data_IF_403825623688
#
_entry.id   IF_403825623688
#
_cell.length_a   1.000
_cell.length_b   1.000
_cell.length_c   1.000
_cell.angle_alpha   90.00
_cell.angle_beta   90.00
_cell.angle_gamma   90.00
#
_symmetry.space_group_name_H-M   'P 1'
#
loop_
_entity.id
_entity.type
_entity.pdbx_description
1 polymer ?
#
# COMPACT_ATOMS: atom_id res chain seq x y z
N UNK A 1 -22.85 -35.11 -7.37
CA UNK A 1 -22.11 -34.94 -6.08
C UNK A 1 -23.30 -35.48 -5.21
N UNK A 2 -23.15 -36.24 -4.61
CA UNK A 2 -24.37 -37.59 -3.75
C UNK A 2 -24.23 -36.41 -2.36
N UNK A 3 -25.04 -35.66 -2.03
CA UNK A 3 -26.02 -35.07 -1.05
C UNK A 3 -25.50 -36.17 0.63
N UNK A 4 -24.23 -35.14 1.19
CA UNK A 4 -23.58 -35.90 2.04
C UNK A 4 -24.37 -35.19 3.24
N UNK A 5 -25.07 -36.34 3.81
CA UNK A 5 -26.49 -35.62 4.88
C UNK A 5 -25.61 -36.29 5.97
N UNK A 6 -25.53 -34.59 6.40
CA UNK A 6 -24.93 -34.27 8.11
C UNK A 6 -25.58 -35.10 9.36
N UNK A 7 -25.10 -35.99 10.19
CA UNK A 7 -25.80 -36.12 11.30
C UNK A 7 -25.15 -35.52 12.46
N UNK A 8 -26.28 -34.70 12.78
CA UNK A 8 -25.92 -33.95 14.22
C UNK A 8 -26.07 -34.61 15.34
N UNK A 9 -25.52 -35.28 15.85
CA UNK A 9 -26.14 -36.68 17.33
C UNK A 9 -25.66 -35.49 18.07
N UNK A 10 -26.41 -34.98 18.73
CA UNK A 10 -26.45 -34.62 19.83
C UNK A 10 -26.27 -35.24 21.34
N UNK A 11 -25.35 -35.49 22.18
CA UNK A 11 -25.70 -37.38 23.33
C UNK A 11 -27.09 -36.49 23.54
N UNK A 12 -28.19 -37.43 24.07
CA UNK A 12 -29.27 -37.49 24.65
C UNK A 12 -29.23 -38.72 25.58
N UNK A 13 -28.87 -38.24 26.63
CA UNK A 13 -29.39 -39.39 27.63
C UNK A 13 -28.00 -39.01 29.32
N UNK A 14 -28.30 -39.67 29.98
CA UNK A 14 -27.51 -38.94 31.33
C UNK A 14 -26.16 -40.52 31.21
N UNK A 15 -26.07 -41.25 30.62
CA UNK A 15 -24.43 -42.16 30.20
C UNK A 15 -24.20 -41.74 28.52
N UNK A 16 -24.92 -41.03 27.98
CA UNK A 16 -24.02 -40.19 26.86
C UNK A 16 -23.61 -41.59 25.92
N UNK A 17 -23.55 -42.62 25.75
CA UNK A 17 -23.11 -43.13 24.69
C UNK A 17 -23.68 -43.29 23.27
N UNK A 18 -22.71 -42.89 22.44
CA UNK A 18 -23.12 -42.50 21.40
C UNK A 18 -22.49 -43.84 20.15
N UNK A 19 -23.40 -44.54 19.68
CA UNK A 19 -23.39 -45.96 19.27
C UNK A 19 -23.08 -45.26 17.08
N UNK A 20 -22.11 -44.49 16.96
CA UNK A 20 -22.16 -44.06 15.73
C UNK A 20 -20.49 -44.85 15.81
N UNK A 21 -20.53 -45.81 14.19
CA UNK A 21 -18.99 -45.60 14.23
C UNK A 21 -19.17 -45.43 12.57
N UNK A 22 -18.01 -44.68 12.46
CA UNK A 22 -17.62 -44.31 10.63
C UNK A 22 -16.88 -45.47 10.01
N UNK A 23 -17.15 -45.76 9.06
CA UNK A 23 -17.11 -47.13 8.25
C UNK A 23 -16.24 -46.95 7.40
N UNK A 24 -15.29 -45.83 7.63
CA UNK A 24 -14.45 -45.63 6.88
C UNK A 24 -13.17 -45.34 7.44
N UNK A 25 -11.53 -45.92 7.31
CA UNK A 25 -10.60 -46.05 7.90
C UNK A 25 -10.34 -44.96 7.26
N UNK A 26 -9.01 -44.27 8.55
CA UNK A 26 -8.21 -43.06 7.91
C UNK A 26 -7.18 -43.65 7.56
N UNK A 27 -6.83 -43.18 6.25
CA UNK A 27 -5.48 -43.38 5.24
C UNK A 27 -4.18 -43.80 6.21
N UNK A 28 -3.09 -44.31 5.35
CA UNK A 28 -1.76 -44.01 6.21
C UNK A 28 -1.41 -42.14 6.16
N UNK A 29 -0.66 -42.06 7.33
CA UNK A 29 -0.09 -40.49 7.26
C UNK A 29 0.82 -40.07 5.81
N UNK A 30 -0.06 -39.50 5.45
CA UNK A 30 1.39 -38.62 3.87
C UNK A 30 2.09 -38.44 4.54
N UNK A 31 3.44 -38.82 3.53
CA UNK A 31 4.91 -38.67 3.59
C UNK A 31 4.83 -36.87 3.93
N UNK A 32 4.46 -36.20 3.34
CA UNK A 32 4.24 -34.69 3.32
C UNK A 32 4.18 -34.22 4.93
N UNK A 33 3.72 -35.27 5.56
CA UNK A 33 3.27 -34.40 6.80
C UNK A 33 4.17 -35.53 7.63
N UNK A 34 5.03 -36.58 7.57
CA UNK A 34 5.82 -37.75 8.27
C UNK A 34 7.00 -37.32 8.11
N UNK A 35 7.56 -36.28 7.07
CA UNK A 35 8.73 -35.85 6.64
C UNK A 35 9.09 -34.08 7.02
N UNK A 36 7.84 -33.27 7.06
CA UNK A 36 7.26 -32.28 6.53
C UNK A 36 7.87 -31.31 8.53
N UNK A 37 8.39 -30.28 8.33
CA UNK A 37 8.54 -29.38 9.35
C UNK A 37 7.11 -29.01 9.79
N UNK A 38 6.94 -29.27 11.08
CA UNK A 38 5.59 -28.83 12.08
C UNK A 38 5.65 -27.67 12.93
N UNK A 39 4.96 -26.64 13.44
CA UNK A 39 5.07 -25.78 14.24
C UNK A 39 4.82 -26.25 15.83
N UNK A 40 5.79 -26.41 16.55
CA UNK A 40 5.06 -26.87 17.75
C UNK A 40 4.15 -26.49 18.59
N UNK A 41 3.45 -25.34 18.25
CA UNK A 41 2.21 -25.11 18.67
C UNK A 41 0.61 -26.12 18.06
N UNK A 42 1.46 -26.02 16.75
CA UNK A 42 0.16 -26.94 15.60
C UNK A 42 0.21 -28.45 16.16
N UNK A 43 2.08 -28.63 16.47
CA UNK A 43 2.39 -30.17 16.99
C UNK A 43 1.07 -30.25 18.42
N UNK A 44 1.06 -29.80 19.13
CA UNK A 44 0.24 -29.39 20.46
C UNK A 44 -1.01 -29.69 20.42
N UNK A 45 -1.63 -28.76 19.58
CA UNK A 45 -3.24 -28.72 19.06
C UNK A 45 -3.59 -29.99 18.67
N UNK A 46 -2.84 -30.48 17.58
CA UNK A 46 -3.03 -32.04 17.13
C UNK A 46 -3.56 -33.19 18.34
N UNK A 47 -1.95 -32.49 19.00
CA UNK A 47 -2.01 -33.76 20.33
C UNK A 47 -3.29 -33.63 20.93
N UNK A 48 -3.82 -32.36 21.86
CA UNK A 48 -4.95 -31.80 22.29
C UNK A 48 -6.24 -32.46 21.76
N UNK A 49 -6.42 -32.38 20.21
CA UNK A 49 -7.26 -32.97 19.23
C UNK A 49 -7.56 -34.56 19.36
N UNK A 50 -6.34 -35.16 19.71
CA UNK A 50 -6.50 -36.40 19.66
C UNK A 50 -7.02 -37.36 20.83
N UNK A 51 -6.24 -36.38 22.20
CA UNK A 51 -6.77 -36.66 23.05
C UNK A 51 -8.50 -36.59 23.68
N UNK A 52 -9.56 -35.96 23.29
CA UNK A 52 -10.68 -35.71 23.29
C UNK A 52 -11.26 -37.24 23.45
N UNK A 53 -12.15 -37.18 23.86
CA UNK A 53 -12.97 -38.74 24.47
C UNK A 53 -13.69 -39.20 22.95
N UNK A 54 -14.88 -38.58 22.20
CA UNK A 54 -15.71 -38.71 21.13
C UNK A 54 -14.94 -38.56 19.55
N UNK A 55 -15.48 -39.87 19.38
CA UNK A 55 -15.36 -39.46 17.29
C UNK A 55 -13.73 -39.90 16.66
N UNK A 56 -12.98 -41.05 16.85
CA UNK A 56 -11.73 -40.80 16.80
C UNK A 56 -11.08 -40.73 15.47
N UNK A 57 -11.92 -41.26 14.33
CA UNK A 57 -11.72 -40.49 12.36
C UNK A 57 -11.71 -39.43 12.63
N UNK A 58 -12.29 -38.78 13.00
CA UNK A 58 -12.65 -37.17 13.03
C UNK A 58 -11.80 -36.47 13.87
N UNK A 59 -11.17 -36.53 14.85
CA UNK A 59 -10.03 -35.89 15.58
C UNK A 59 -8.85 -36.77 14.57
N UNK A 60 -8.88 -37.44 14.21
CA UNK A 60 -7.57 -37.48 13.53
C UNK A 60 -7.64 -37.24 11.97
N UNK A 61 -8.40 -36.49 11.54
CA UNK A 61 -8.68 -36.16 10.54
C UNK A 61 -8.04 -34.78 10.90
N UNK A 62 -8.97 -34.53 11.35
CA UNK A 62 -8.73 -32.40 11.94
C UNK A 62 -7.37 -32.35 12.45
N UNK A 63 -6.95 -33.57 13.11
CA UNK A 63 -5.73 -33.20 13.46
C UNK A 63 -3.98 -33.17 12.70
N UNK A 64 -4.57 -34.06 11.49
CA UNK A 64 -3.32 -34.37 10.37
C UNK A 64 -3.73 -33.52 9.34
N UNK A 65 -5.07 -32.19 9.24
CA UNK A 65 -4.91 -31.23 8.49
C UNK A 65 -3.95 -30.08 9.34
N UNK A 66 -4.15 -30.22 10.60
CA UNK A 66 -3.42 -28.58 10.71
C UNK A 66 -2.07 -28.83 11.08
N UNK A 67 -1.37 -30.56 10.99
CA UNK A 67 -0.37 -30.19 10.60
C UNK A 67 -0.23 -30.67 9.08
N UNK A 68 -0.64 -30.69 8.06
CA UNK A 68 -0.30 -30.48 6.83
C UNK A 68 -0.54 -29.02 6.67
N UNK A 69 -1.42 -28.29 7.33
CA UNK A 69 -1.49 -26.99 7.11
C UNK A 69 -0.13 -26.23 7.15
N UNK A 70 -0.29 -26.70 8.55
CA UNK A 70 1.49 -26.28 9.17
C UNK A 70 2.93 -26.34 8.23
N UNK A 71 3.22 -27.46 7.57
CA UNK A 71 4.25 -27.91 6.74
C UNK A 71 3.95 -27.31 5.34
N UNK A 72 2.75 -27.05 4.98
CA UNK A 72 2.58 -26.18 4.15
C UNK A 72 2.71 -24.48 4.08
N UNK A 73 2.57 -24.25 5.30
CA UNK A 73 3.18 -22.53 5.94
C UNK A 73 4.50 -22.80 5.85
N UNK A 74 5.22 -23.62 6.66
CA UNK A 74 6.88 -23.58 6.49
C UNK A 74 7.28 -23.25 4.94
N UNK A 75 7.10 -24.19 4.92
CA UNK A 75 7.60 -23.90 3.08
C UNK A 75 7.34 -22.73 2.38
N UNK A 76 5.89 -22.60 2.09
CA UNK A 76 5.65 -21.06 1.86
C UNK A 76 6.59 -19.60 2.18
N UNK A 77 6.71 -19.86 3.76
CA UNK A 77 7.26 -18.63 4.83
C UNK A 77 8.79 -19.07 3.92
N UNK A 78 9.52 -20.17 4.07
CA UNK A 78 10.89 -20.45 3.24
C UNK A 78 10.85 -19.38 2.01
N UNK A 79 10.14 -19.88 1.16
CA UNK A 79 10.27 -19.51 -0.36
C UNK A 79 10.13 -17.66 -0.24
N UNK A 80 8.90 -16.99 0.82
CA UNK A 80 9.13 -16.08 0.87
C UNK A 80 10.41 -15.38 0.91
N UNK A 81 10.67 -15.86 2.31
CA UNK A 81 12.06 -15.39 2.79
C UNK A 81 12.91 -15.09 1.96
N UNK A 82 12.83 -16.27 1.43
CA UNK A 82 14.34 -16.57 0.14
C UNK A 82 14.32 -15.66 -0.88
N UNK A 83 12.53 -15.18 -0.94
CA UNK A 83 12.39 -14.40 -2.76
C UNK A 83 12.59 -12.69 -1.83
N UNK A 84 12.39 -12.42 -0.83
CA UNK A 84 12.20 -11.15 -0.34
C UNK A 84 14.12 -10.71 -0.05
N UNK A 85 15.02 -11.95 0.50
CA UNK A 85 16.43 -11.77 0.33
C UNK A 85 16.78 -11.09 -1.19
N UNK A 86 16.42 -12.13 -1.86
CA UNK A 86 16.42 -12.38 -3.69
C UNK A 86 16.60 -10.61 -4.57
N UNK A 87 15.04 -10.40 -4.10
CA UNK A 87 14.93 -9.02 -4.54
C UNK A 87 15.88 -7.83 -3.87
N UNK A 88 16.20 -7.82 -2.22
CA UNK A 88 16.83 -6.98 -1.84
C UNK A 88 18.36 -6.82 -2.72
N UNK A 89 18.67 -8.03 -2.83
CA UNK A 89 20.06 -8.53 -3.36
C UNK A 89 20.02 -8.18 -5.18
N UNK A 90 19.20 -7.90 -5.80
CA UNK A 90 18.87 -7.64 -6.60
C UNK A 90 19.09 -5.99 -6.99
N UNK A 91 18.21 -5.15 -6.12
CA UNK A 91 18.04 -3.93 -5.84
C UNK A 91 19.53 -3.21 -5.75
N UNK A 92 20.01 -3.59 -4.55
CA UNK A 92 22.14 -3.25 -4.10
C UNK A 92 22.51 -3.93 -5.50
N UNK A 93 22.23 -4.82 -6.62
CA UNK A 93 23.03 -4.92 -7.53
C UNK A 93 22.77 -3.67 -8.67
N UNK A 94 21.47 -3.72 -8.84
CA UNK A 94 21.22 -2.46 -9.35
C UNK A 94 21.53 -1.30 -9.34
N UNK A 95 21.49 -0.47 -8.04
CA UNK A 95 22.28 0.62 -7.68
C UNK A 95 23.80 0.45 -7.54
N UNK A 96 24.10 -0.22 -7.41
CA UNK A 96 25.89 -0.72 -8.05
C UNK A 96 26.50 -0.30 -9.42
N UNK A 97 25.31 -0.92 -10.85
CA UNK A 97 25.24 -0.73 -11.59
C UNK A 97 25.13 0.43 -12.31
N UNK A 98 24.55 1.12 -11.82
CA UNK A 98 24.13 2.58 -11.89
C UNK A 98 24.56 3.53 -11.88
N UNK A 99 25.18 3.15 -10.67
CA UNK A 99 26.53 4.33 -10.09
C UNK A 99 27.90 3.50 -10.92
N UNK A 100 27.81 3.02 -10.91
CA UNK A 100 29.38 2.35 -12.36
C UNK A 100 28.77 3.14 -13.17
N UNK A 101 27.65 3.20 -14.12
CA UNK A 101 27.82 3.60 -15.42
C UNK A 101 27.46 5.12 -15.27
N UNK A 102 27.30 5.38 -14.38
CA UNK A 102 27.19 7.24 -13.91
C UNK A 102 28.69 7.88 -14.28
N UNK A 103 29.65 7.07 -13.10
CA UNK A 103 31.45 6.49 -13.32
C UNK A 103 31.59 6.93 -14.93
N UNK A 104 31.13 6.36 -15.69
CA UNK A 104 31.77 6.07 -16.23
C UNK A 104 31.44 6.92 -18.13
N UNK A 105 29.89 7.13 -17.82
CA UNK A 105 29.53 8.44 -18.38
C UNK A 105 30.19 9.91 -18.09
N UNK A 106 30.95 10.16 -16.72
CA UNK A 106 31.26 11.24 -15.65
C UNK A 106 32.65 11.02 -16.73
N UNK A 107 33.41 10.18 -16.71
CA UNK A 107 34.84 9.85 -17.27
C UNK A 107 34.96 10.23 -18.90
N UNK A 108 33.78 9.27 -19.35
CA UNK A 108 34.21 9.26 -20.83
C UNK A 108 33.47 10.60 -21.63
N UNK A 109 32.78 11.66 -20.96
CA UNK A 109 32.39 12.83 -21.22
C UNK A 109 33.79 13.66 -21.70
N UNK A 110 34.51 13.87 -23.04
CA UNK A 110 35.60 15.12 -22.93
C UNK A 110 35.39 16.26 -23.91
N UNK A 111 33.65 16.68 -23.82
CA UNK A 111 33.26 17.76 -24.04
C UNK A 111 33.13 18.98 -22.90
N UNK A 112 33.68 19.78 -23.47
CA UNK A 112 33.98 21.04 -22.80
C UNK A 112 32.81 21.81 -22.08
N UNK A 113 31.28 21.89 -23.56
CA UNK A 113 30.22 22.20 -23.38
C UNK A 113 29.42 21.67 -22.35
N UNK A 114 29.29 20.64 -22.44
CA UNK A 114 28.82 19.28 -21.25
C UNK A 114 29.22 19.63 -19.83
N UNK A 115 30.70 19.29 -19.86
CA UNK A 115 31.40 19.79 -18.52
C UNK A 115 30.85 20.92 -18.13
N UNK A 116 30.96 22.24 -19.00
CA UNK A 116 30.21 23.21 -18.54
C UNK A 116 28.88 23.42 -17.80
N UNK A 117 28.20 22.76 -18.46
CA UNK A 117 27.06 22.73 -18.25
C UNK A 117 26.78 21.68 -16.95
N UNK A 118 27.27 20.72 -16.38
CA UNK A 118 27.31 20.20 -15.04
C UNK A 118 27.84 21.05 -14.21
N UNK A 119 28.00 22.57 -14.08
CA UNK A 119 28.26 23.41 -12.94
C UNK A 119 27.03 24.35 -13.29
N UNK A 120 26.65 24.24 -11.88
CA UNK A 120 25.75 25.63 -11.54
C UNK A 120 26.04 26.68 -10.33
N UNK A 121 26.23 27.64 -10.94
CA UNK A 121 26.53 28.99 -9.72
C UNK A 121 25.56 28.82 -8.58
N UNK A 122 24.31 28.18 -8.58
CA UNK A 122 23.24 28.49 -7.48
C UNK A 122 23.43 26.89 -7.04
N UNK A 123 23.11 25.79 -7.73
CA UNK A 123 23.36 24.66 -6.93
C UNK A 123 24.53 23.86 -6.42
N UNK A 124 25.95 24.12 -7.12
CA UNK A 124 27.05 23.42 -7.20
C UNK A 124 27.26 22.55 -8.59
N UNK A 125 27.67 21.90 -8.44
CA UNK A 125 28.66 20.86 -9.45
C UNK A 125 27.97 19.80 -9.49
N UNK A 126 27.64 19.08 -10.40
CA UNK A 126 26.49 17.43 -11.09
C UNK A 126 27.66 16.70 -11.50
N UNK A 127 27.29 15.21 -10.97
CA UNK A 127 28.08 14.27 -11.33
C UNK A 127 28.50 14.23 -13.09
N UNK A 128 27.06 14.05 -13.09
CA UNK A 128 26.32 13.94 -14.66
C UNK A 128 25.44 14.99 -15.23
N UNK A 129 24.99 15.28 -16.62
CA UNK A 129 24.20 16.20 -16.90
C UNK A 129 23.03 15.99 -16.99
N UNK A 130 22.34 14.72 -16.24
CA UNK A 130 21.01 14.63 -16.08
C UNK A 130 20.82 14.75 -14.49
N UNK A 131 21.38 14.45 -13.77
CA UNK A 131 21.50 14.84 -12.59
C UNK A 131 20.89 16.50 -12.22
N UNK A 132 21.35 17.41 -13.20
CA UNK A 132 21.09 18.63 -12.98
C UNK A 132 19.84 18.67 -13.74
N UNK A 133 19.60 18.06 -14.74
CA UNK A 133 18.29 18.56 -15.77
C UNK A 133 16.93 17.88 -14.59
N UNK A 134 17.47 16.59 -14.01
CA UNK A 134 16.63 15.82 -12.74
C UNK A 134 16.32 17.10 -12.03
N UNK A 135 17.24 17.71 -11.18
CA UNK A 135 17.12 18.41 -9.73
C UNK A 135 16.48 19.94 -10.55
N UNK A 136 16.29 20.32 -11.73
CA UNK A 136 15.47 21.53 -12.25
C UNK A 136 13.76 20.61 -12.38
N UNK A 137 13.88 19.64 -13.10
CA UNK A 137 12.39 19.31 -13.27
C UNK A 137 12.11 19.03 -11.93
N UNK A 138 12.87 18.70 -10.50
CA UNK A 138 12.17 18.12 -9.28
C UNK A 138 11.49 19.78 -8.74
N UNK A 139 12.16 20.85 -8.76
CA UNK A 139 12.05 22.29 -8.70
C UNK A 139 10.94 22.54 -9.23
N UNK A 140 11.10 22.34 -10.58
CA UNK A 140 10.09 23.25 -11.56
C UNK A 140 8.41 22.50 -11.42
N UNK A 141 8.26 20.92 -10.92
CA UNK A 141 7.54 19.88 -10.54
C UNK A 141 6.87 20.98 -9.73
N UNK A 142 7.40 21.55 -8.44
CA UNK A 142 6.00 22.22 -7.49
C UNK A 142 5.77 23.51 -7.74
N UNK A 143 5.54 23.79 -9.22
CA UNK A 143 5.34 25.54 -9.22
C UNK A 143 4.72 25.64 -10.46
N UNK A 144 5.25 24.64 -11.42
CA UNK A 144 3.81 24.51 -12.75
C UNK A 144 2.73 23.97 -12.30
N UNK A 145 1.80 24.61 -12.69
CA UNK A 145 0.19 23.70 -12.44
C UNK A 145 0.21 22.92 -13.47
N UNK A 146 0.85 22.05 -13.83
CA UNK A 146 0.56 20.91 -14.40
C UNK A 146 0.91 19.35 -14.39
N UNK A 147 0.18 18.54 -14.78
CA UNK A 147 0.12 17.04 -14.64
C UNK A 147 -1.03 16.57 -13.31
N UNK A 148 -1.83 17.42 -13.03
CA UNK A 148 -2.81 17.15 -12.14
C UNK A 148 -4.04 17.69 -12.53
N UNK A 149 -5.06 16.95 -13.41
CA UNK A 149 -6.18 18.00 -13.40
C UNK A 149 -7.58 17.18 -12.39
N UNK A 150 -8.05 18.64 -11.68
CA UNK A 150 -9.42 18.31 -10.89
C UNK A 150 -10.32 19.05 -11.35
N UNK A 151 -11.42 18.72 -11.85
CA UNK A 151 -12.66 18.56 -12.19
C UNK A 151 -13.59 19.10 -11.06
N UNK A 152 -14.29 20.43 -11.06
CA UNK A 152 -15.56 20.86 -10.35
C UNK A 152 -16.36 21.20 -10.99
N UNK A 153 -17.37 20.74 -10.97
CA UNK A 153 -19.07 20.75 -11.27
C UNK A 153 -19.51 22.02 -10.30
N UNK A 154 -19.79 22.60 -10.78
CA UNK A 154 -20.46 23.80 -10.01
C UNK A 154 -22.00 24.52 -10.48
N UNK A 155 -22.78 24.79 -9.58
CA UNK A 155 -24.31 25.19 -10.06
C UNK A 155 -24.10 26.83 -10.09
N UNK A 156 -22.82 27.64 -10.02
CA UNK A 156 -23.16 29.43 -9.53
C UNK A 156 -23.49 29.86 -10.93
N UNK A 157 -23.27 29.18 -12.33
CA UNK A 157 -24.18 30.32 -13.05
C UNK A 157 -23.06 31.21 -13.90
N UNK A 158 -21.86 31.46 -13.59
CA UNK A 158 -20.68 31.97 -13.37
C UNK A 158 -19.48 31.60 -13.21
N UNK A 159 -18.13 31.84 -13.73
CA UNK A 159 -17.25 32.01 -13.91
C UNK A 159 -16.22 31.77 -12.61
N UNK A 160 -16.14 31.84 -11.83
CA UNK A 160 -16.18 31.84 -10.07
C UNK A 160 -14.46 31.67 -10.28
N UNK A 161 -13.95 32.59 -9.31
CA UNK A 161 -12.50 32.87 -8.81
C UNK A 161 -12.04 31.18 -8.02
N UNK A 162 -11.22 30.90 -7.99
CA UNK A 162 -10.69 29.11 -7.85
C UNK A 162 -9.59 29.46 -6.89
N UNK A 163 -9.87 29.25 -5.31
CA UNK A 163 -8.17 29.08 -4.77
C UNK A 163 -8.04 28.13 -3.84
N UNK A 164 -6.97 27.57 -4.57
CA UNK A 164 -6.44 26.13 -3.88
C UNK A 164 -5.34 26.09 -2.89
N UNK A 165 -5.88 25.84 -1.61
CA UNK A 165 -4.82 25.98 -0.15
C UNK A 165 -4.52 24.38 0.00
N UNK A 166 -3.27 24.06 0.81
CA UNK A 166 -2.75 22.70 1.01
C UNK A 166 -2.61 22.94 2.72
N UNK A 167 -2.71 22.12 3.64
CA UNK A 167 -1.72 21.50 4.67
C UNK A 167 -1.62 20.44 4.95
N UNK A 168 -0.96 19.85 5.97
CA UNK A 168 -0.53 18.72 6.40
C UNK A 168 -1.07 18.14 7.32
N UNK A 169 -1.25 17.06 7.87
CA UNK A 169 -1.62 16.37 9.07
C UNK A 169 -3.02 17.18 9.88
N UNK A 170 -3.70 17.43 8.95
CA UNK A 170 -5.38 17.90 9.04
C UNK A 170 -6.13 17.28 10.00
N UNK A 171 -7.35 17.77 10.15
CA UNK A 171 -8.28 16.57 10.85
C UNK A 171 -8.69 15.85 10.20
N UNK A 172 -8.69 14.74 10.56
CA UNK A 172 -8.90 13.48 9.28
C UNK A 172 -8.08 12.88 8.37
N UNK A 173 -6.51 13.45 8.12
CA UNK A 173 -5.80 12.64 7.22
C UNK A 173 -5.11 11.48 8.10
N UNK A 174 -5.05 11.61 9.75
CA UNK A 174 -4.86 10.46 10.31
C UNK A 174 -5.92 10.60 11.41
N UNK A 175 -5.00 9.31 12.61
CA UNK A 175 -5.95 8.99 13.76
C UNK A 175 -5.51 10.11 14.75
N UNK A 176 -6.60 10.79 15.10
CA UNK A 176 -6.68 12.13 16.33
C UNK A 176 -5.81 11.49 17.71
N UNK A 177 -4.94 12.51 17.57
CA UNK A 177 -3.31 12.40 18.92
C UNK A 177 -2.63 11.32 18.63
N UNK A 178 -2.43 11.32 17.14
CA UNK A 178 -1.33 10.62 16.71
C UNK A 178 -0.01 11.82 15.85
N UNK A 179 -0.57 12.94 15.64
CA UNK A 179 -0.24 14.13 14.93
C UNK A 179 1.44 14.34 15.81
N UNK A 180 1.99 14.40 14.90
CA UNK A 180 3.61 15.36 15.96
C UNK A 180 2.64 16.36 17.27
N UNK A 181 3.72 16.63 17.57
CA UNK A 181 3.36 17.73 19.00
C UNK A 181 3.74 19.08 17.96
N UNK A 182 2.54 19.89 18.57
CA UNK A 182 2.71 20.89 17.45
C UNK A 182 1.65 21.38 16.60
N UNK A 183 1.20 20.01 15.64
CA UNK A 183 0.70 19.91 14.82
C UNK A 183 -1.17 19.48 14.83
N UNK A 184 -1.08 20.18 16.04
CA UNK A 184 -2.86 19.71 16.16
C UNK A 184 -3.99 20.40 15.98
N UNK A 185 -4.75 19.86 14.67
CA UNK A 185 -5.54 21.04 13.59
C UNK A 185 -4.74 20.89 12.25
N UNK A 186 -3.34 20.31 11.85
CA UNK A 186 -2.77 20.56 11.06
C UNK A 186 -1.30 21.61 11.29
N UNK A 187 -1.02 21.21 9.88
CA UNK A 187 0.52 22.68 9.15
C UNK A 187 -0.46 23.87 9.00
N UNK A 188 0.37 25.09 8.84
CA UNK A 188 0.16 26.23 8.59
C UNK A 188 -0.17 26.10 6.93
N UNK A 189 -1.10 26.52 6.60
CA UNK A 189 -1.93 26.43 5.48
C UNK A 189 -0.75 27.15 4.63
N UNK A 190 -0.82 26.44 3.26
CA UNK A 190 0.08 27.00 1.87
C UNK A 190 -0.98 27.01 0.96
N UNK A 191 -0.84 28.34 -0.07
CA UNK A 191 -0.85 28.43 -1.45
C UNK A 191 -0.86 27.71 -2.46
N UNK A 192 -1.61 26.93 -3.47
CA UNK A 192 -0.80 25.78 -4.84
C UNK A 192 -1.06 26.75 -5.72
N UNK A 193 0.13 26.66 -6.20
CA UNK A 193 -0.26 27.40 -7.50
C UNK A 193 -0.74 26.75 -8.86
N UNK A 194 -1.60 27.09 -9.38
CA UNK A 194 -3.24 26.64 -9.28
C UNK A 194 -3.09 27.40 -11.46
N UNK A 195 -4.04 26.67 -12.16
CA UNK A 195 -4.43 27.02 -13.43
C UNK A 195 -5.77 26.91 -13.47
N UNK A 196 -6.51 27.51 -13.59
CA UNK A 196 -8.36 27.38 -13.34
C UNK A 196 -8.40 27.67 -15.14
N UNK A 197 -9.52 26.40 -15.87
CA UNK A 197 -9.85 26.71 -17.24
C UNK A 197 -11.42 26.65 -16.81
N UNK A 198 -12.31 27.45 -17.11
CA UNK A 198 -13.72 27.18 -17.23
C UNK A 198 -14.50 26.55 -18.52
N UNK A 199 -14.84 25.67 -18.54
CA UNK A 199 -15.16 24.66 -19.53
C UNK A 199 -16.60 25.70 -19.84
N UNK A 200 -17.66 26.00 -19.13
CA UNK A 200 -18.87 26.24 -19.21
C UNK A 200 -18.73 27.28 -18.25
N UNK A 201 -20.22 28.09 -17.81
CA UNK A 201 -20.77 28.30 -16.52
C UNK A 201 -20.80 27.50 -15.23
N UNK A 202 -20.73 26.20 -15.59
CA UNK A 202 -21.05 25.24 -14.14
C UNK A 202 -20.05 24.10 -14.10
N UNK A 203 -18.90 24.29 -15.12
CA UNK A 203 -17.72 23.27 -14.92
C UNK A 203 -16.25 24.36 -15.16
N UNK A 204 -15.21 23.66 -14.00
CA UNK A 204 -14.15 24.73 -13.97
C UNK A 204 -13.42 23.52 -13.94
N UNK A 205 -12.07 23.19 -14.42
CA UNK A 205 -11.34 22.33 -14.84
C UNK A 205 -9.91 23.02 -13.66
N UNK A 206 -8.92 22.88 -13.08
CA UNK A 206 -7.92 23.48 -11.94
C UNK A 206 -6.66 21.77 -12.27
N UNK A 207 -6.01 23.16 -13.06
CA UNK A 207 -4.94 22.19 -13.01
C UNK A 207 -3.77 22.17 -12.25
N UNK A 208 -3.44 21.42 -11.32
CA UNK A 208 -2.28 21.62 -9.98
C UNK A 208 -0.79 20.83 -10.50
N UNK A 209 0.39 21.06 -9.70
CA UNK A 209 1.78 20.62 -9.85
C UNK A 209 1.39 19.26 -9.95
N UNK A 210 2.19 18.14 -10.72
CA UNK A 210 1.95 17.01 -10.20
C UNK A 210 2.41 16.62 -8.83
N UNK A 211 2.94 16.98 -8.20
CA UNK A 211 3.77 16.88 -6.62
C UNK A 211 2.06 16.34 -5.88
N UNK A 212 1.28 16.98 -6.20
CA UNK A 212 -0.21 17.11 -5.80
C UNK A 212 -1.23 15.93 -6.04
N UNK A 213 -0.35 15.57 -7.21
CA UNK A 213 -1.36 13.84 -7.78
C UNK A 213 -1.57 13.42 -6.21
N UNK A 214 -3.44 12.66 -6.94
CA UNK A 214 -3.71 11.94 -5.60
C UNK A 214 -4.59 11.01 -6.13
N UNK A 215 -4.35 9.71 -5.71
CA UNK A 215 -6.12 9.28 -6.06
C UNK A 215 -6.95 8.97 -5.59
N UNK A 216 -7.05 9.88 -4.61
CA UNK A 216 -8.31 10.32 -3.43
C UNK A 216 -9.28 10.70 -4.17
N UNK A 217 -10.67 10.74 -3.43
CA UNK A 217 -11.48 11.33 -4.06
C UNK A 217 -12.06 12.48 -3.33
N UNK A 218 -12.36 13.51 -4.35
CA UNK A 218 -13.07 14.89 -4.02
C UNK A 218 -14.12 15.14 -3.15
N UNK A 219 -14.42 15.46 -1.87
CA UNK A 219 -15.76 15.60 -1.17
C UNK A 219 -15.90 16.75 -1.27
N UNK A 220 -17.61 16.98 -1.73
CA UNK A 220 -18.59 18.61 -1.51
C UNK A 220 -18.25 19.02 0.02
N UNK A 221 -18.01 20.13 0.41
CA UNK A 221 -18.51 20.23 1.98
C UNK A 221 -19.49 21.47 2.07
N UNK A 222 -19.32 22.84 0.78
CA UNK A 222 -20.62 23.35 0.45
C UNK A 222 -20.74 23.64 -0.84
N UNK A 223 -21.24 24.41 -1.28
CA UNK A 223 -21.53 24.90 -2.72
C UNK A 223 -20.02 25.73 -3.35
N UNK A 224 -19.35 25.79 -2.16
CA UNK A 224 -18.45 26.64 -2.48
C UNK A 224 -16.82 26.06 -1.91
N UNK A 225 -17.06 24.99 -1.70
CA UNK A 225 -15.62 24.52 -0.81
C UNK A 225 -15.94 23.32 -0.95
N UNK A 226 -14.72 22.72 -2.03
CA UNK A 226 -14.29 21.19 -2.09
C UNK A 226 -13.14 20.39 -1.05
N UNK A 227 -12.64 19.68 -1.06
CA UNK A 227 -11.80 18.81 0.24
C UNK A 227 -11.41 17.66 -0.77
N UNK A 228 -10.03 17.59 -0.52
CA UNK A 228 -9.14 16.36 -1.08
C UNK A 228 -8.99 15.68 0.19
N UNK A 229 -8.77 14.40 0.80
CA UNK A 229 -8.25 13.81 1.84
C UNK A 229 -7.20 12.76 1.04
N UNK A 230 -6.06 13.29 1.36
CA UNK A 230 -4.71 12.24 0.51
C UNK A 230 -4.50 11.57 2.08
N UNK A 231 -4.64 10.64 2.19
CA UNK A 231 -4.21 9.83 3.72
C UNK A 231 -2.62 9.38 3.20
N UNK A 232 -2.25 9.33 1.76
CA UNK A 232 -0.52 8.64 1.79
C UNK A 232 0.25 9.78 2.25
N UNK A 233 0.13 10.98 1.28
CA UNK A 233 0.49 12.13 1.69
C UNK A 233 0.79 12.55 3.01
N UNK A 234 -0.34 12.63 4.10
CA UNK A 234 -0.97 13.14 5.28
C UNK A 234 -1.32 14.56 4.82
N UNK A 235 -2.02 15.04 3.32
CA UNK A 235 -2.21 16.49 3.61
C UNK A 235 -3.74 16.34 3.32
N UNK A 236 -4.23 17.65 3.21
CA UNK A 236 -5.25 17.74 2.63
C UNK A 236 -5.63 19.24 1.94
N UNK A 237 -6.46 18.98 0.47
CA UNK A 237 -6.15 20.39 -0.42
C UNK A 237 -7.52 20.63 -0.79
N UNK A 238 -7.68 21.91 -0.36
CA UNK A 238 -9.10 22.64 -0.30
C UNK A 238 -9.41 23.70 -1.26
N UNK A 239 -10.52 23.87 -2.35
CA UNK A 239 -11.20 24.05 -3.02
C UNK A 239 -11.87 25.05 -2.74
N UNK A 240 -11.75 26.77 -2.73
CA UNK A 240 -12.37 27.72 -2.37
C UNK A 240 -12.43 28.36 -3.67
N UNK A 241 -13.93 28.07 -4.19
CA UNK A 241 -14.96 28.76 -4.99
C UNK A 241 -15.25 30.37 -4.40
N UNK A 242 -14.96 31.40 -5.20
CA UNK A 242 -15.52 32.47 -5.02
C UNK A 242 -16.31 33.50 -6.12
N UNK A 243 -17.13 33.93 -5.52
CA UNK A 243 -18.22 34.39 -6.73
C UNK A 243 -18.14 35.61 -7.02
#
# INVERSE_FOLDING_TARGET
MSEQKFYDTQPTGENHEVDYKDPTDVEEIEEAIKFGVIDPLTQKYALWVRTKMWRRHVRESIARISEYSSVLFNRIKEIAEKTEKRQTQVEQRQTKIEDQFRDVQQNATVDSEVINARNSDIYGKFPVLDDRLENIEQLLVKFLPVGFDVTINHELGLQPEINVRTWTHGIGVMKLGTEPEGLFGGSASQSIPSQVTHIDSRTSIISLPIDYKTDAKMIMLDDLHYLIIDEDNLRSIIFELRR
#
